data_IF_889579454529
#
_entry.id   IF_889579454529
#
_cell.length_a   1.000
_cell.length_b   1.000
_cell.length_c   1.000
_cell.angle_alpha   90.00
_cell.angle_beta   90.00
_cell.angle_gamma   90.00
#
_symmetry.space_group_name_H-M   'P 1'
#
loop_
_entity.id
_entity.type
_entity.pdbx_description
1 polymer ?
#
# COMPACT_ATOMS: atom_id res chain seq x y z
N UNK A 1 0.47 -20.58 -12.74
CA UNK A 1 -1.30 -20.56 -12.81
C UNK A 1 -1.60 -19.86 -12.25
N UNK A 2 -2.42 -18.85 -12.66
CA UNK A 2 -2.90 -17.82 -12.41
C UNK A 2 -4.37 -18.14 -11.28
N UNK A 3 -4.06 -17.21 -10.02
CA UNK A 3 -4.81 -17.80 -9.11
C UNK A 3 -6.41 -17.59 -9.63
N UNK A 4 -7.08 -18.35 -9.54
CA UNK A 4 -8.88 -18.02 -9.90
C UNK A 4 -9.16 -16.90 -8.87
N UNK A 5 -9.50 -15.90 -9.10
CA UNK A 5 -9.95 -14.62 -8.36
C UNK A 5 -11.54 -14.28 -8.42
N UNK A 6 -12.05 -15.32 -9.47
CA UNK A 6 -13.20 -14.79 -10.34
C UNK A 6 -14.53 -15.12 -8.74
N UNK A 7 -13.95 -15.27 -7.78
CA UNK A 7 -15.22 -15.36 -6.57
C UNK A 7 -14.54 -14.60 -5.54
N UNK A 8 -13.78 -13.42 -5.62
CA UNK A 8 -13.21 -12.93 -4.73
C UNK A 8 -13.52 -11.30 -5.32
N UNK A 9 -13.81 -10.33 -4.34
CA UNK A 9 -14.19 -9.16 -4.70
C UNK A 9 -11.88 -8.54 -4.63
N UNK A 10 -11.91 -7.82 -5.19
CA UNK A 10 -10.61 -6.95 -5.48
C UNK A 10 -10.48 -5.53 -5.56
N UNK A 11 -10.06 -5.30 -4.41
CA UNK A 11 -9.94 -4.50 -4.18
C UNK A 11 -8.67 -3.07 -3.95
N UNK A 12 -8.10 -2.63 -4.87
CA UNK A 12 -7.16 -2.05 -5.57
C UNK A 12 -6.92 -0.72 -4.76
N UNK A 13 -5.58 -0.55 -3.80
CA UNK A 13 -5.72 0.82 -2.68
C UNK A 13 -4.54 1.54 -2.64
N UNK A 14 -4.74 2.99 -2.82
CA UNK A 14 -3.21 3.38 -3.29
C UNK A 14 -2.23 4.04 -1.31
N UNK A 15 -1.35 3.92 -1.85
CA UNK A 15 -0.44 3.66 0.03
C UNK A 15 -0.72 4.73 0.67
N UNK A 16 -1.19 6.34 -0.29
CA UNK A 16 -1.80 7.56 0.80
C UNK A 16 -3.20 7.34 1.45
N UNK A 17 -3.92 6.46 0.80
CA UNK A 17 -5.31 6.15 1.39
C UNK A 17 -5.01 5.29 3.10
N UNK A 18 -4.34 4.48 2.04
CA UNK A 18 -4.14 3.37 2.89
C UNK A 18 -3.62 3.77 4.56
N UNK A 19 -2.24 4.73 4.64
CA UNK A 19 -1.64 5.08 5.66
C UNK A 19 -1.16 6.77 4.96
N UNK A 20 -1.15 7.43 6.31
CA UNK A 20 -0.70 8.61 6.46
C UNK A 20 0.95 8.96 5.93
N UNK A 21 0.90 9.77 5.33
CA UNK A 21 2.14 9.59 4.13
C UNK A 21 2.49 11.72 3.85
N UNK A 22 1.38 12.29 4.79
CA UNK A 22 1.27 14.01 4.48
C UNK A 22 2.90 14.56 4.04
N UNK A 23 3.36 14.09 5.32
CA UNK A 23 5.06 13.76 5.38
C UNK A 23 5.91 13.85 4.41
N UNK A 24 5.97 13.00 4.18
CA UNK A 24 6.70 12.36 3.35
C UNK A 24 6.30 13.00 1.53
N UNK A 25 5.41 12.92 1.80
CA UNK A 25 4.61 13.85 -0.04
C UNK A 25 4.68 15.24 0.41
N UNK A 26 5.06 16.08 1.49
CA UNK A 26 5.38 17.38 1.52
C UNK A 26 6.75 17.49 0.58
N UNK A 27 7.87 16.56 1.67
CA UNK A 27 8.84 16.55 1.24
C UNK A 27 9.52 16.63 -0.17
N UNK A 28 8.66 15.23 -0.69
CA UNK A 28 8.56 15.08 -2.17
C UNK A 28 7.73 16.14 -3.44
N UNK A 29 6.88 17.30 -2.90
CA UNK A 29 6.75 18.25 -3.60
C UNK A 29 7.68 19.39 -3.64
N UNK A 30 8.37 19.49 -2.29
CA UNK A 30 8.96 20.84 -1.77
C UNK A 30 10.77 20.41 -2.46
N UNK A 31 11.04 19.05 -2.25
CA UNK A 31 12.64 18.61 -2.05
C UNK A 31 12.57 17.67 -3.70
N UNK A 32 11.67 16.85 -3.98
CA UNK A 32 11.70 16.14 -4.86
C UNK A 32 12.89 14.69 -4.65
N UNK A 33 11.82 13.70 -5.41
CA UNK A 33 12.42 12.34 -5.55
C UNK A 33 13.47 11.83 -4.60
N UNK A 34 14.30 12.15 -4.70
CA UNK A 34 15.94 11.78 -3.65
C UNK A 34 15.96 12.14 -2.20
N UNK A 35 15.34 13.26 -2.27
CA UNK A 35 14.97 13.91 -0.48
C UNK A 35 13.58 12.81 -0.09
N UNK A 36 12.69 12.79 -0.85
CA UNK A 36 11.54 11.87 -0.41
C UNK A 36 12.24 10.38 0.02
N UNK A 37 13.34 9.60 -1.50
CA UNK A 37 13.59 8.55 -0.70
C UNK A 37 14.40 8.12 0.35
N UNK A 38 15.31 9.17 0.41
CA UNK A 38 16.23 9.22 1.60
C UNK A 38 15.22 9.43 2.77
N UNK A 39 14.32 10.37 2.91
CA UNK A 39 13.56 10.35 4.01
C UNK A 39 13.20 8.60 4.47
N UNK A 40 12.11 8.11 3.07
CA UNK A 40 11.19 6.96 3.51
C UNK A 40 12.08 6.10 3.94
N UNK A 41 13.67 5.81 3.33
CA UNK A 41 15.30 5.09 3.77
C UNK A 41 14.97 5.31 5.54
N UNK A 42 15.46 6.27 5.99
CA UNK A 42 15.76 6.61 7.21
C UNK A 42 14.69 6.39 8.68
N UNK A 43 13.44 6.45 7.93
CA UNK A 43 12.49 6.04 8.68
C UNK A 43 11.51 4.83 8.54
N UNK A 44 12.15 4.01 7.26
CA UNK A 44 11.94 2.53 7.21
C UNK A 44 11.25 1.40 8.44
N UNK A 45 11.66 1.64 9.66
CA UNK A 45 10.99 1.06 10.85
C UNK A 45 10.02 1.58 11.54
N UNK A 46 9.83 3.30 10.76
CA UNK A 46 8.85 4.21 11.72
C UNK A 46 7.50 3.56 11.06
N UNK A 47 6.31 2.80 12.14
CA UNK A 47 5.25 2.61 11.62
C UNK A 47 4.18 3.67 11.54
N UNK A 48 3.84 3.73 10.24
CA UNK A 48 2.98 5.10 9.52
C UNK A 48 1.66 4.95 10.32
N UNK A 49 0.72 5.74 10.39
CA UNK A 49 -0.17 5.81 11.02
C UNK A 49 -1.46 5.49 10.12
N UNK A 50 -2.47 4.83 10.41
CA UNK A 50 -3.95 4.61 9.92
C UNK A 50 -4.07 6.37 8.71
N UNK A 51 -4.39 5.89 7.31
CA UNK A 51 -4.55 6.67 6.41
C UNK A 51 -6.51 6.84 6.56
N UNK A 52 -6.92 7.40 5.90
CA UNK A 52 -8.51 7.47 5.93
C UNK A 52 -9.28 6.18 5.45
N UNK A 53 -8.57 5.27 4.43
CA UNK A 53 -9.30 4.53 4.14
C UNK A 53 -9.17 3.13 4.95
N UNK A 54 -8.15 3.14 5.76
CA UNK A 54 -7.77 2.29 7.13
C UNK A 54 -8.68 1.34 7.45
N UNK A 55 -9.30 1.96 8.23
CA UNK A 55 -10.77 1.43 8.64
C UNK A 55 -11.74 0.59 7.37
N UNK A 56 -12.09 0.82 6.75
CA UNK A 56 -12.31 0.09 5.39
C UNK A 56 -11.62 -1.09 4.91
N UNK A 57 -10.91 -0.42 4.94
CA UNK A 57 -9.51 -2.07 4.39
C UNK A 57 -9.58 -3.05 5.49
N UNK A 58 -9.17 -2.72 6.58
CA UNK A 58 -9.82 -3.66 7.61
C UNK A 58 -10.79 -4.14 8.01
N UNK A 59 -11.94 -3.81 7.76
CA UNK A 59 -12.98 -4.36 7.76
C UNK A 59 -13.19 -5.38 6.56
N UNK A 60 -12.98 -4.82 5.07
CA UNK A 60 -13.19 -5.86 4.05
C UNK A 60 -12.03 -6.86 4.60
N UNK A 61 -11.29 -7.02 4.89
CA UNK A 61 -10.30 -8.20 5.00
C UNK A 61 -10.52 -8.91 6.45
N UNK A 62 -11.20 -8.57 7.08
CA UNK A 62 -12.00 -9.25 8.27
C UNK A 62 -12.78 -10.07 7.91
N UNK A 63 -13.71 -9.62 6.76
CA UNK A 63 -14.63 -10.49 5.67
C UNK A 63 -13.98 -11.73 5.67
N UNK A 64 -13.21 -11.75 5.33
CA UNK A 64 -12.00 -13.18 4.99
C UNK A 64 -12.07 -14.38 6.06
N UNK A 65 -12.50 -14.22 7.59
CA UNK A 65 -12.84 -15.11 8.43
C UNK A 65 -14.22 -15.93 7.99
N UNK A 66 -14.97 -15.39 7.23
CA UNK A 66 -15.76 -16.36 6.55
C UNK A 66 -15.68 -17.08 5.03
N UNK A 67 -14.19 -16.84 4.39
CA UNK A 67 -14.34 -17.14 3.21
C UNK A 67 -12.88 -16.65 2.77
N UNK A 68 -12.31 -17.11 1.54
CA UNK A 68 -11.24 -16.26 1.05
C UNK A 68 -12.17 -15.40 0.10
N UNK A 69 -12.96 -14.16 0.49
CA UNK A 69 -13.63 -13.66 -0.37
C UNK A 69 -13.18 -11.85 -0.61
N UNK A 70 -12.22 -11.50 -0.17
CA UNK A 70 -11.64 -10.46 -0.60
C UNK A 70 -10.01 -10.38 -0.74
N UNK A 71 -9.52 -9.59 -1.93
CA UNK A 71 -8.08 -9.75 -1.66
C UNK A 71 -7.90 -8.37 -2.17
N UNK A 72 -6.85 -7.30 -1.26
CA UNK A 72 -6.26 -6.21 -1.19
C UNK A 72 -5.13 -6.27 -1.94
N UNK A 73 -4.99 -5.65 -3.39
CA UNK A 73 -3.73 -4.98 -3.32
C UNK A 73 -3.50 -3.40 -3.04
N UNK A 74 -2.42 -3.46 -2.59
CA UNK A 74 -1.42 -2.05 -2.59
C UNK A 74 -0.81 -1.34 -3.88
N UNK A 75 -1.34 -0.61 -4.16
CA UNK A 75 -0.93 0.34 -5.12
C UNK A 75 -0.20 1.56 -4.82
N UNK A 76 1.18 1.74 -5.33
CA UNK A 76 2.19 2.93 -4.65
C UNK A 76 3.08 3.64 -6.22
N UNK A 77 2.92 4.94 -5.89
CA UNK A 77 3.67 5.53 -7.04
C UNK A 77 5.26 5.46 -6.08
N UNK A 78 5.13 4.82 -5.03
CA UNK A 78 6.92 4.65 -4.85
C UNK A 78 7.91 3.59 -5.45
N UNK A 79 9.16 3.34 -5.07
CA UNK A 79 9.59 2.76 -5.38
C UNK A 79 9.67 1.58 -4.66
N UNK A 80 9.66 0.44 -4.84
CA UNK A 80 9.98 -0.68 -3.98
C UNK A 80 10.89 -0.70 -2.92
N UNK A 81 12.18 0.06 -3.37
CA UNK A 81 13.00 0.60 -2.25
C UNK A 81 13.00 1.26 -0.75
N UNK A 82 12.12 2.28 -1.54
CA UNK A 82 11.25 3.07 -0.67
C UNK A 82 9.82 2.45 -0.04
N UNK A 83 9.63 1.47 -0.40
CA UNK A 83 8.01 0.92 -0.23
C UNK A 83 8.34 0.00 1.30
N UNK A 84 9.44 -0.83 2.01
CA UNK A 84 9.44 -0.92 3.01
C UNK A 84 9.25 -0.55 4.01
N UNK A 85 8.79 0.84 4.36
CA UNK A 85 8.28 1.53 5.54
C UNK A 85 6.20 1.29 5.15
N UNK A 86 5.75 0.97 4.36
CA UNK A 86 4.67 0.75 4.28
C UNK A 86 4.17 -0.52 4.27
N UNK A 87 5.37 -1.83 3.79
CA UNK A 87 5.19 -3.37 4.37
C UNK A 87 5.61 -3.11 5.90
N UNK A 88 6.29 -2.72 6.37
CA UNK A 88 6.69 -2.57 7.60
C UNK A 88 5.39 -2.52 8.66
N UNK A 89 4.63 -1.34 8.33
CA UNK A 89 3.55 -0.28 8.93
C UNK A 89 2.32 -1.89 8.47
N UNK A 90 2.22 -2.71 7.71
CA UNK A 90 0.98 -3.28 6.74
C UNK A 90 1.59 -4.95 7.70
N UNK A 91 2.34 -4.82 8.17
CA UNK A 91 2.64 -6.30 9.01
C UNK A 91 2.83 -5.83 10.26
N UNK A 92 2.99 -4.82 11.04
CA UNK A 92 2.41 -4.17 11.93
C UNK A 92 1.44 -4.00 13.15
N UNK A 93 0.40 -3.67 11.58
CA UNK A 93 -1.02 -3.77 11.83
C UNK A 93 -2.19 -5.07 11.60
N UNK A 94 -0.89 -6.21 11.07
CA UNK A 94 -2.12 -7.75 10.59
C UNK A 94 -2.21 -7.28 9.46
N UNK A 95 -2.33 -6.42 8.26
CA UNK A 95 -2.70 -6.38 7.41
C UNK A 95 -2.53 -7.51 6.45
N UNK A 96 -3.39 -8.65 6.34
CA UNK A 96 -3.12 -9.54 4.84
C UNK A 96 -3.43 -8.90 3.63
N UNK A 97 -2.68 -8.06 3.18
CA UNK A 97 -2.20 -7.55 2.09
C UNK A 97 -0.78 -8.07 1.45
N UNK A 98 -1.44 -9.17 0.68
CA UNK A 98 -0.43 -9.71 -0.17
C UNK A 98 0.60 -9.79 -1.03
N UNK A 99 -0.03 -8.81 -2.00
CA UNK A 99 -0.01 -8.20 -3.36
C UNK A 99 0.43 -6.20 -3.24
N UNK A 100 1.45 -6.10 -3.83
CA UNK A 100 1.63 -4.91 -3.91
C UNK A 100 2.34 -4.69 -5.52
N UNK A 101 1.91 -3.41 -5.99
CA UNK A 101 2.61 -2.79 -7.10
C UNK A 101 3.41 -1.61 -6.66
N UNK A 102 4.21 -1.47 -7.04
CA UNK A 102 4.86 -0.22 -7.27
C UNK A 102 5.61 0.38 -8.50
N UNK A 103 5.57 1.77 -8.68
CA UNK A 103 5.13 1.92 -9.84
C UNK A 103 6.47 3.35 -10.22
N UNK A 104 7.00 3.40 -9.35
CA UNK A 104 8.33 4.38 -9.04
C UNK A 104 8.09 5.60 -10.14
N UNK A 105 6.86 6.40 -9.25
CA UNK A 105 6.16 7.13 -10.69
C UNK A 105 4.75 7.13 -11.16
N UNK A 106 5.15 5.85 -12.09
CA UNK A 106 4.24 5.71 -13.35
C UNK A 106 2.79 5.51 -12.82
N UNK A 107 2.08 5.69 -13.52
CA UNK A 107 0.75 5.43 -13.39
C UNK A 107 0.62 3.98 -13.11
N UNK A 108 -0.50 3.59 -11.78
CA UNK A 108 -0.38 2.29 -11.24
C UNK A 108 -1.69 1.64 -12.03
N UNK A 109 -2.13 1.99 -13.07
CA UNK A 109 -2.96 1.83 -13.55
C UNK A 109 -3.09 0.23 -14.58
N UNK A 110 -2.28 0.09 -14.50
CA UNK A 110 -1.43 -0.69 -15.47
C UNK A 110 -1.29 -2.36 -14.80
N UNK A 111 -1.52 -2.52 -13.65
CA UNK A 111 -1.15 -3.40 -12.56
C UNK A 111 -2.62 -3.61 -11.98
N UNK A 112 -3.66 -2.73 -12.83
CA UNK A 112 -4.72 -3.21 -11.64
C UNK A 112 -5.89 -4.35 -12.62
N UNK A 113 -4.61 -4.53 -13.84
CA UNK A 113 -5.67 -5.54 -14.75
C UNK A 113 -4.57 -6.99 -14.45
N UNK A 114 -3.96 -7.28 -13.87
CA UNK A 114 -2.82 -8.28 -13.83
C UNK A 114 -3.01 -9.12 -12.65
#
# INVERSE_FOLDING_TARGET
>A
MSADISHKLVVAISSRALFDLDESNAIYEKDGVEKYAQYQIAHENDVLKPGIAFPLVQKLLALNQHGDLVEVILLSRNSADTGLRIFNSIAHYNMNITRAAFTSGESPYQYVQA
#
